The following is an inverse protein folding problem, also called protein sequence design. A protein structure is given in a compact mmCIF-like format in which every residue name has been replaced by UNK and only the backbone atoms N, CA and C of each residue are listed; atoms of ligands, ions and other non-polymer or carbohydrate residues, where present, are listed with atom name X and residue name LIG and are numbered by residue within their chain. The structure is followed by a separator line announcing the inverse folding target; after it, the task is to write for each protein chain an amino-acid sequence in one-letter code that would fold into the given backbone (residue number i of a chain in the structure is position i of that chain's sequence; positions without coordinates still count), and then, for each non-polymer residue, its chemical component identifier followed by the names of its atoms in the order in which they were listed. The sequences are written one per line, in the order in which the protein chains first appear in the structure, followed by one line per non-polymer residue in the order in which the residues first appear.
data_IF_712694532351
#
_entry.id   IF_712694532351
#
_cell.length_a   1.000
_cell.length_b   1.000
_cell.length_c   1.000
_cell.angle_alpha   90.00
_cell.angle_beta   90.00
_cell.angle_gamma   90.00
#
_symmetry.space_group_name_H-M   'P 1'
#
loop_
_entity.id
_entity.type
_entity.pdbx_description
1 polymer ?
#
# COMPACT_ATOMS: atom_id res chain seq x y z
N UNK A 1 58.22 28.44 -6.14
CA UNK A 1 57.35 28.77 -7.89
C UNK A 1 58.09 27.57 -9.25
N UNK A 2 57.10 27.00 -9.51
CA UNK A 2 55.60 27.02 -9.85
C UNK A 2 54.95 25.70 -9.64
N UNK A 3 54.20 25.56 -8.10
CA UNK A 3 53.67 24.27 -8.59
C UNK A 3 52.12 25.01 -8.96
N UNK A 4 51.87 23.83 -9.75
CA UNK A 4 50.65 23.79 -10.10
C UNK A 4 50.35 22.96 -11.03
N UNK A 5 50.17 21.59 -11.06
CA UNK A 5 49.95 20.59 -12.25
C UNK A 5 49.04 19.30 -11.19
N UNK A 6 48.40 19.66 -10.37
CA UNK A 6 47.34 18.91 -9.40
C UNK A 6 45.87 19.59 -9.59
N UNK A 7 45.26 20.02 -10.93
CA UNK A 7 44.06 20.69 -10.96
C UNK A 7 43.23 19.53 -12.10
N UNK A 8 43.36 18.10 -12.39
CA UNK A 8 43.05 17.56 -13.40
C UNK A 8 42.31 16.41 -12.47
N UNK A 9 41.86 15.76 -11.81
CA UNK A 9 41.50 14.67 -11.33
C UNK A 9 40.37 14.89 -9.94
N UNK A 10 40.42 16.12 -9.58
CA UNK A 10 38.80 16.09 -8.24
C UNK A 10 37.66 16.70 -8.72
N UNK A 11 37.29 16.36 -10.40
CA UNK A 11 36.41 16.95 -10.98
C UNK A 11 35.39 15.27 -11.63
N UNK A 12 35.70 14.03 -11.09
CA UNK A 12 35.05 13.49 -11.90
C UNK A 12 34.77 12.47 -10.87
N UNK A 13 33.96 12.94 -9.71
CA UNK A 13 32.99 12.27 -8.65
C UNK A 13 31.77 12.90 -8.70
N UNK A 14 31.35 13.13 -9.66
CA UNK A 14 29.85 13.54 -9.52
C UNK A 14 29.61 12.49 -11.13
N UNK A 15 30.01 11.59 -11.30
CA UNK A 15 29.35 11.19 -12.16
C UNK A 15 28.37 9.84 -11.44
N UNK A 16 27.26 9.75 -11.78
CA UNK A 16 25.90 9.41 -11.79
C UNK A 16 25.22 9.25 -10.72
N UNK A 17 24.27 10.71 -10.44
CA UNK A 17 23.24 9.99 -9.92
C UNK A 17 22.37 10.00 -11.34
N UNK A 18 22.41 8.96 -11.06
CA UNK A 18 22.02 7.93 -12.51
C UNK A 18 20.06 7.65 -11.78
N UNK A 19 19.36 8.02 -12.22
CA UNK A 19 18.13 7.11 -12.54
C UNK A 19 17.48 7.53 -11.71
N UNK A 20 16.92 7.94 -10.46
CA UNK A 20 15.06 8.41 -10.03
C UNK A 20 14.33 7.58 -11.10
N UNK A 21 14.24 6.71 -12.04
CA UNK A 21 13.01 6.46 -12.54
C UNK A 21 12.66 4.96 -12.39
N UNK A 22 11.89 4.82 -11.50
CA UNK A 22 10.78 3.80 -10.98
C UNK A 22 11.48 2.30 -10.02
N UNK A 23 12.44 2.91 -9.19
CA UNK A 23 12.66 2.02 -8.43
C UNK A 23 11.16 1.69 -7.48
N UNK A 24 10.77 -0.05 -7.52
CA UNK A 24 10.20 -0.73 -6.76
C UNK A 24 10.66 -0.49 -5.10
N UNK A 25 10.10 0.38 -4.11
CA UNK A 25 10.97 0.49 -3.18
C UNK A 25 10.19 0.32 -2.45
N UNK A 26 10.99 -0.52 -1.03
CA UNK A 26 10.39 -0.87 0.43
C UNK A 26 10.31 1.11 0.77
N UNK A 27 8.98 0.97 1.49
CA UNK A 27 8.33 2.15 2.48
C UNK A 27 8.35 3.21 0.71
N UNK A 28 7.44 3.00 0.22
CA UNK A 28 6.91 3.81 -1.00
C UNK A 28 6.41 4.90 -0.23
N UNK A 29 6.07 6.13 -1.17
CA UNK A 29 5.29 7.52 -1.16
C UNK A 29 4.08 6.79 -0.74
N UNK A 30 3.15 6.81 0.61
CA UNK A 30 2.24 6.65 0.38
C UNK A 30 1.22 7.45 -0.56
N UNK A 31 1.39 8.71 -0.57
CA UNK A 31 0.52 9.68 -1.66
C UNK A 31 -0.04 8.92 -3.19
N UNK A 32 1.66 8.68 -3.73
CA UNK A 32 1.81 8.30 -5.05
C UNK A 32 0.67 6.59 -5.02
N UNK A 33 1.33 5.96 -3.90
CA UNK A 33 1.01 4.55 -4.01
C UNK A 33 -0.99 4.03 -4.26
N UNK A 34 -1.33 5.58 -3.58
CA UNK A 34 -2.81 5.41 -2.97
C UNK A 34 -3.67 6.01 -4.46
N UNK A 35 -2.74 7.10 -5.17
CA UNK A 35 -3.01 7.10 -6.59
C UNK A 35 -2.82 6.38 -8.09
N UNK A 36 -2.23 5.90 -7.66
CA UNK A 36 -1.78 4.24 -8.63
C UNK A 36 -2.26 3.29 -8.88
N UNK A 37 -2.78 2.77 -7.42
CA UNK A 37 -3.30 1.45 -6.72
C UNK A 37 -4.63 2.41 -6.12
N UNK A 38 -5.46 2.74 -6.42
CA UNK A 38 -6.78 3.06 -5.89
C UNK A 38 -7.54 2.10 -5.39
N UNK A 39 -7.52 0.73 -5.93
CA UNK A 39 -8.44 -0.16 -5.66
C UNK A 39 -7.22 -1.65 -6.11
N UNK A 40 -7.41 -2.18 -4.99
CA UNK A 40 -6.53 -3.79 -4.58
C UNK A 40 -7.44 -4.85 -3.72
N UNK A 41 -6.70 -6.02 -4.11
CA UNK A 41 -7.91 -6.90 -3.40
C UNK A 41 -6.57 -7.95 -3.24
N UNK A 42 -7.20 -8.29 -1.79
CA UNK A 42 -6.66 -8.69 -0.40
C UNK A 42 -6.33 -10.82 -1.05
N UNK A 43 -4.82 -10.96 -1.37
CA UNK A 43 -4.34 -11.71 -2.26
C UNK A 43 -3.56 -13.24 -0.61
N UNK A 44 -3.45 -12.12 -0.19
CA UNK A 44 -2.33 -12.67 1.10
C UNK A 44 -2.68 -12.14 2.61
N UNK A 45 -2.65 -12.56 3.81
CA UNK A 45 -2.82 -12.06 5.17
C UNK A 45 -2.01 -12.69 5.76
N UNK A 46 -1.67 -12.65 6.87
CA UNK A 46 -1.10 -13.35 7.94
C UNK A 46 -2.63 -13.37 9.66
N UNK A 47 -3.06 -12.81 9.25
CA UNK A 47 -4.51 -12.70 9.64
C UNK A 47 -5.40 -13.81 8.84
N UNK A 48 -6.38 -14.97 9.66
CA UNK A 48 -6.87 -15.64 9.26
C UNK A 48 -8.25 -15.35 9.34
N UNK A 49 -9.07 -15.07 8.27
CA UNK A 49 -10.16 -14.38 7.99
C UNK A 49 -11.15 -15.73 7.28
N UNK A 50 -11.58 -16.68 8.07
CA UNK A 50 -12.22 -17.82 7.77
C UNK A 50 -14.12 -17.67 6.97
N UNK A 51 -13.83 -18.14 6.27
CA UNK A 51 -14.98 -17.92 5.10
C UNK A 51 -15.01 -16.50 4.48
N UNK A 52 -13.58 -15.97 4.45
CA UNK A 52 -13.61 -14.52 3.68
C UNK A 52 -14.08 -15.07 1.64
N UNK A 53 -14.73 -14.22 1.33
CA UNK A 53 -15.28 -14.93 -0.14
C UNK A 53 -13.96 -13.73 -0.68
N UNK A 54 -14.01 -12.56 -0.43
CA UNK A 54 -12.72 -12.14 -0.13
C UNK A 54 -12.45 -10.55 0.35
N UNK A 55 -11.26 -9.53 0.46
CA UNK A 55 -10.98 -8.69 1.17
C UNK A 55 -10.41 -7.60 -0.38
N UNK A 56 -11.06 -6.61 -0.14
CA UNK A 56 -10.26 -5.54 -0.81
C UNK A 56 -10.72 -4.01 -0.16
N UNK A 57 -9.16 -3.33 -0.48
CA UNK A 57 -9.20 -2.01 -0.42
C UNK A 57 -9.30 -0.56 -1.23
N UNK A 58 -9.96 -0.05 -0.85
CA UNK A 58 -10.21 1.37 -1.81
C UNK A 58 -9.68 2.93 -1.15
N UNK A 59 -8.84 3.20 -1.91
CA UNK A 59 -8.44 4.81 -1.75
C UNK A 59 -9.68 5.56 -2.56
N UNK A 60 -10.74 6.14 -2.16
CA UNK A 60 -11.49 7.30 -2.60
C UNK A 60 -10.62 8.83 -3.32
N UNK A 61 -9.79 8.51 -4.06
CA UNK A 61 -9.19 9.74 -4.38
C UNK A 61 -9.85 10.97 -5.31
N UNK A 62 -11.36 11.19 -4.60
CA UNK A 62 -11.98 12.41 -4.78
C UNK A 62 -11.39 13.75 -4.59
N UNK A 63 -11.09 14.76 -5.31
CA UNK A 63 -10.27 15.87 -5.46
C UNK A 63 -10.97 17.08 -4.50
N UNK A 64 -12.61 16.53 -4.97
CA UNK A 64 -13.54 17.56 -4.05
C UNK A 64 -14.48 17.29 -2.83
N UNK A 65 -13.39 16.02 -2.46
CA UNK A 65 -14.11 16.20 -0.80
C UNK A 65 -12.71 15.60 -0.16
N UNK A 66 -13.17 15.22 1.58
CA UNK A 66 -12.45 15.16 2.27
C UNK A 66 -11.83 13.33 1.74
N UNK A 67 -10.56 12.96 1.46
CA UNK A 67 -10.37 11.89 0.85
C UNK A 67 -10.80 10.42 2.04
N UNK A 68 -11.15 9.56 1.25
CA UNK A 68 -11.63 7.99 2.07
C UNK A 68 -11.12 7.23 1.80
N UNK A 69 -10.38 6.19 2.60
CA UNK A 69 -10.15 4.75 2.56
C UNK A 69 -10.91 3.85 2.68
N UNK A 70 -11.00 2.83 2.43
CA UNK A 70 -11.91 1.60 2.93
C UNK A 70 -11.47 0.06 3.21
N UNK A 71 -11.95 -0.56 3.86
CA UNK A 71 -11.84 -2.05 3.93
C UNK A 71 -12.38 -2.39 4.10
N UNK A 72 -12.97 -3.25 2.99
CA UNK A 72 -14.27 -4.07 3.24
C UNK A 72 -14.00 -5.49 2.70
N UNK A 73 -14.49 -6.42 3.51
CA UNK A 73 -14.72 -8.07 3.64
C UNK A 73 -16.15 -8.17 3.12
N UNK A 74 -16.22 -9.55 2.00
CA UNK A 74 -17.21 -9.70 2.04
C UNK A 74 -17.44 -11.26 2.29
N UNK A 75 -18.13 -11.62 3.05
CA UNK A 75 -18.78 -13.13 3.52
C UNK A 75 -20.38 -13.94 2.80
N UNK A 76 -20.40 -14.60 2.70
CA UNK A 76 -21.82 -15.51 2.04
C UNK A 76 -22.48 -14.41 2.53
N UNK A 77 -23.28 -14.16 3.57
CA UNK A 77 -24.28 -13.91 4.60
C UNK A 77 -24.13 -12.49 4.67
N UNK A 78 -22.85 -11.61 4.85
CA UNK A 78 -22.43 -10.34 4.97
C UNK A 78 -21.08 -9.77 4.60
N UNK A 79 -21.43 -8.30 4.63
CA UNK A 79 -20.58 -7.15 3.43
C UNK A 79 -20.35 -6.48 5.39
N UNK A 80 -18.81 -6.56 5.39
CA UNK A 80 -18.46 -5.15 6.58
C UNK A 80 -17.57 -4.51 5.52
N UNK A 81 -17.37 -2.76 6.01
CA UNK A 81 -16.76 -1.99 5.48
C UNK A 81 -16.20 -1.11 6.67
N UNK A 82 -15.09 -0.29 6.56
CA UNK A 82 -14.36 0.28 7.65
C UNK A 82 -14.00 1.83 7.02
N UNK A 83 -15.30 2.38 6.79
CA UNK A 83 -14.86 3.86 6.16
C UNK A 83 -14.63 4.62 7.39
N UNK A 84 -13.33 4.95 6.68
CA UNK A 84 -12.34 6.56 7.30
C UNK A 84 -11.91 7.10 6.43
N UNK A 85 -11.92 8.36 6.70
CA UNK A 85 -11.16 10.10 6.26
C UNK A 85 -9.26 10.15 6.29
N UNK A 86 -8.92 9.73 5.52
CA UNK A 86 -7.49 10.14 5.64
C UNK A 86 -7.11 11.66 5.86
N UNK A 87 -6.85 11.85 7.14
CA UNK A 87 -6.14 12.94 7.87
C UNK A 87 -4.90 13.44 7.26
N UNK A 88 -3.71 12.62 7.12
CA UNK A 88 -2.30 12.92 6.78
C UNK A 88 -1.94 11.71 6.05
N UNK A 89 -0.79 12.12 5.20
CA UNK A 89 0.03 10.92 4.59
C UNK A 89 1.15 11.28 4.73
N UNK A 90 1.88 10.34 5.12
CA UNK A 90 3.40 10.82 5.49
C UNK A 90 4.61 9.92 5.35
N UNK A 91 5.70 10.24 4.19
CA UNK A 91 6.34 8.75 3.59
C UNK A 91 5.36 7.83 3.24
N UNK A 92 5.90 6.55 3.92
CA UNK A 92 4.90 5.42 3.75
C UNK A 92 3.25 5.24 4.56
N UNK A 93 2.97 5.91 5.61
CA UNK A 93 2.53 5.69 6.65
C UNK A 93 1.10 6.72 6.07
N UNK A 94 -0.19 6.12 6.45
CA UNK A 94 -1.45 6.77 6.22
C UNK A 94 -2.38 6.89 6.88
N UNK A 95 -2.31 7.94 7.84
CA UNK A 95 -3.11 8.04 9.31
C UNK A 95 -4.48 8.74 8.81
N UNK A 96 -5.26 7.99 9.51
CA UNK A 96 -6.32 7.75 9.15
C UNK A 96 -7.71 8.19 10.53
N UNK A 97 -8.39 9.26 10.48
CA UNK A 97 -9.99 9.03 11.47
C UNK A 97 -11.44 8.56 11.10
N UNK A 98 -11.89 8.29 11.97
CA UNK A 98 -13.60 7.74 11.42
C UNK A 98 -13.93 8.61 11.63
N UNK A 99 -14.01 10.05 11.79
CA UNK A 99 -14.73 11.40 11.74
C UNK A 99 -14.17 12.53 10.51
N UNK A 100 -14.90 12.98 9.17
CA UNK A 100 -14.57 13.97 8.57
C UNK A 100 -13.68 15.23 9.18
N UNK A 101 -14.74 15.97 10.22
CA UNK A 101 -13.92 17.06 10.50
C UNK A 101 -12.84 16.84 11.26
N UNK A 102 -11.84 18.17 10.50
CA UNK A 102 -10.81 18.40 11.12
C UNK A 102 -10.09 19.08 12.29
N UNK A 103 -11.49 18.93 13.16
CA UNK A 103 -10.86 18.64 14.81
C UNK A 103 -10.94 17.57 15.40
N UNK A 104 -11.19 16.86 14.59
CA UNK A 104 -11.03 15.27 15.44
C UNK A 104 -9.78 14.56 14.46
N UNK A 105 -8.63 14.35 14.93
CA UNK A 105 -7.06 13.87 14.57
C UNK A 105 -7.23 12.34 14.25
N UNK A 106 -6.24 12.12 13.49
CA UNK A 106 -6.00 10.51 13.47
C UNK A 106 -6.52 9.60 14.60
N UNK A 107 -7.04 8.18 14.43
CA UNK A 107 -6.71 7.55 15.30
C UNK A 107 -7.14 6.00 14.73
N UNK A 108 -6.46 5.92 13.71
CA UNK A 108 -5.92 4.57 12.75
C UNK A 108 -4.46 5.29 11.67
N UNK A 109 -4.01 4.61 11.49
CA UNK A 109 -2.45 4.21 10.72
C UNK A 109 -2.60 3.29 9.78
N UNK A 110 -1.87 3.22 8.56
CA UNK A 110 -1.78 1.71 7.75
C UNK A 110 -0.15 2.00 7.15
N UNK A 111 0.61 1.45 7.31
CA UNK A 111 2.21 1.11 6.61
C UNK A 111 1.50 0.45 5.45
N UNK A 112 2.39 1.30 4.20
CA UNK A 112 2.28 0.73 3.25
C UNK A 112 3.87 0.25 3.41
N UNK A 113 4.61 -1.14 3.41
CA UNK A 113 5.96 -1.68 3.49
C UNK A 113 6.36 -2.07 2.25
N UNK A 114 5.72 -1.72 1.01
CA UNK A 114 6.23 -2.14 0.01
C UNK A 114 5.33 -1.85 -1.35
N UNK A 115 5.58 -1.32 -2.57
CA UNK A 115 4.62 -1.52 -3.90
C UNK A 115 5.26 -1.33 -4.79
N UNK A 116 5.01 -2.27 -5.95
CA UNK A 116 5.69 -2.08 -7.17
C UNK A 116 5.22 -1.06 -7.73
N UNK A 117 4.08 -0.64 -7.74
CA UNK A 117 3.18 0.86 -8.14
C UNK A 117 2.62 0.72 -9.25
N UNK A 118 2.55 -0.50 -9.89
CA UNK A 118 1.79 -1.08 -10.98
C UNK A 118 0.58 -1.70 -10.60
N UNK A 119 0.68 -3.10 -9.48
CA UNK A 119 -0.39 -4.12 -9.68
C UNK A 119 -0.19 -4.63 -8.10
N UNK A 120 0.76 -4.28 -7.19
CA UNK A 120 1.00 -5.23 -5.93
C UNK A 120 0.92 -3.76 -4.71
N UNK A 121 0.69 -3.89 -3.57
CA UNK A 121 1.47 -3.11 -1.92
C UNK A 121 1.12 -4.15 -1.02
N UNK A 122 1.82 -3.95 0.01
CA UNK A 122 1.91 -4.69 0.86
C UNK A 122 1.67 -3.56 2.20
N UNK A 123 0.48 -4.21 2.97
CA UNK A 123 0.13 -2.98 3.88
C UNK A 123 0.01 -3.92 5.08
N UNK A 124 0.04 -3.20 6.41
CA UNK A 124 0.20 -3.34 8.00
C UNK A 124 -0.46 -2.35 8.74
N UNK A 125 -1.39 -2.79 9.66
CA UNK A 125 -1.31 -2.01 10.70
C UNK A 125 -0.50 -1.76 11.62
N UNK A 126 0.87 -0.87 12.16
CA UNK A 126 1.64 -1.30 12.78
C UNK A 126 1.03 -1.20 14.99
N UNK A 127 -0.04 -1.20 14.87
CA UNK A 127 -0.65 -1.49 16.28
C UNK A 127 0.03 -2.80 16.35
N UNK A 128 1.09 -2.84 17.24
CA UNK A 128 1.96 -4.44 17.83
C UNK A 128 0.85 -5.27 18.24
N UNK A 129 0.06 -5.06 18.98
CA UNK A 129 -1.21 -5.74 19.38
C UNK A 129 -2.12 -6.92 18.39
N UNK A 130 -1.87 -6.09 17.08
CA UNK A 130 -2.69 -6.46 15.79
C UNK A 130 -1.40 -6.97 14.58
N UNK A 131 -0.44 -7.63 14.99
CA UNK A 131 0.85 -7.99 14.35
C UNK A 131 0.28 -9.07 12.79
N UNK A 132 -0.67 -9.38 13.20
CA UNK A 132 -1.46 -10.27 12.43
C UNK A 132 -2.21 -9.75 10.91
N UNK A 133 -2.26 -8.13 11.11
CA UNK A 133 -3.18 -7.32 10.30
C UNK A 133 -1.79 -6.69 9.19
N UNK A 134 -1.36 -8.07 8.58
CA UNK A 134 -0.20 -7.63 7.42
C UNK A 134 -1.10 -8.55 6.15
N UNK A 135 -1.16 -7.49 4.82
CA UNK A 135 -1.88 -8.08 3.83
C UNK A 135 -1.03 -7.66 2.07
N UNK A 136 -1.00 -8.69 1.46
CA UNK A 136 -0.68 -8.51 0.24
C UNK A 136 -1.94 -8.44 -0.81
N UNK A 137 -1.89 -7.26 -1.09
CA UNK A 137 -2.92 -6.46 -1.83
C UNK A 137 -2.68 -6.46 -3.11
N UNK A 138 -3.43 -6.84 -4.57
CA UNK A 138 -2.89 -7.14 -5.53
C UNK A 138 -4.29 -6.69 -6.55
N UNK A 139 -4.16 -5.78 -7.68
CA UNK A 139 -4.95 -5.53 -8.87
C UNK A 139 -5.81 -6.68 -9.03
N UNK A 140 -6.81 -6.24 -9.64
CA UNK A 140 -7.87 -7.60 -9.64
C UNK A 140 -7.17 -8.57 -11.00
N UNK A 141 -6.30 -7.52 -12.34
CA UNK A 141 -5.37 -7.80 -13.04
C UNK A 141 -4.53 -9.10 -13.11
N UNK A 142 -3.73 -8.68 -11.43
CA UNK A 142 -2.58 -9.56 -11.37
C UNK A 142 -2.82 -10.50 -9.91
N UNK A 143 -4.40 -10.65 -9.49
CA UNK A 143 -4.62 -11.52 -8.63
C UNK A 143 -4.35 -13.07 -8.78
N UNK A 144 -4.90 -13.66 -10.64
CA UNK A 144 -4.49 -14.91 -10.22
C UNK A 144 -2.71 -15.53 -10.80
N UNK A 145 -1.88 -14.34 -11.35
CA UNK A 145 -0.67 -14.04 -11.86
C UNK A 145 0.16 -13.25 -11.31
N UNK A 146 -0.01 -13.37 -9.40
CA UNK A 146 0.98 -11.70 -9.38
C UNK A 146 2.06 -11.95 -9.42
N UNK A 147 2.83 -10.59 -8.95
CA UNK A 147 4.04 -10.38 -9.28
C UNK A 147 5.16 -11.55 -8.40
N UNK A 148 5.94 -12.08 -8.61
CA UNK A 148 6.54 -12.61 -7.70
C UNK A 148 7.60 -11.60 -6.82
N UNK A 149 7.79 -10.79 -7.25
CA UNK A 149 8.80 -10.02 -6.07
C UNK A 149 7.84 -9.68 -4.91
N UNK A 150 6.65 -8.82 -5.39
CA UNK A 150 5.34 -8.74 -4.54
C UNK A 150 5.31 -10.00 -3.66
N UNK A 151 5.08 -10.85 -3.95
CA UNK A 151 5.24 -12.30 -2.85
C UNK A 151 6.43 -12.72 -2.44
N UNK A 152 7.43 -12.54 -2.99
CA UNK A 152 8.75 -12.44 -2.40
C UNK A 152 8.72 -11.13 -1.28
N UNK A 153 8.39 -10.19 -1.15
CA UNK A 153 8.42 -8.85 -0.49
C UNK A 153 7.14 -9.01 0.55
N UNK A 154 6.20 -9.63 0.49
CA UNK A 154 5.35 -9.94 1.47
C UNK A 154 5.86 -10.99 2.83
N UNK A 155 6.94 -11.85 1.74
CA UNK A 155 7.70 -13.01 2.97
C UNK A 155 8.45 -11.80 4.13
N UNK A 156 9.34 -11.37 3.03
CA UNK A 156 10.28 -10.53 4.01
C UNK A 156 9.70 -9.53 4.84
N UNK A 157 8.40 -8.27 4.47
CA UNK A 157 8.42 -8.02 5.60
C UNK A 157 7.08 -8.69 6.21
N UNK A 158 6.00 -9.30 6.25
CA UNK A 158 5.15 -9.76 7.30
C UNK A 158 5.48 -11.00 8.01
N UNK A 159 6.32 -11.78 7.31
CA UNK A 159 7.24 -12.88 8.53
C UNK A 159 6.09 -13.89 9.21
N UNK A 160 5.59 -14.92 8.85
CA UNK A 160 4.61 -15.76 9.48
C UNK A 160 3.56 -16.57 8.72
N UNK A 161 2.65 -17.41 8.95
CA UNK A 161 1.86 -18.18 8.26
C UNK A 161 0.93 -17.39 7.20
N UNK A 162 1.27 -17.66 6.30
CA UNK A 162 0.14 -16.48 5.29
C UNK A 162 -1.06 -17.58 4.93
N UNK A 163 -2.33 -16.76 5.25
CA UNK A 163 -3.89 -17.49 4.64
C UNK A 163 -3.46 -16.57 3.05
N UNK A 164 -4.35 -17.46 2.26
CA UNK A 164 -4.72 -16.79 0.85
C UNK A 164 -5.79 -16.69 0.37
N UNK A 165 -6.31 -16.10 0.24
CA UNK A 165 -7.90 -15.30 -0.23
C UNK A 165 -7.91 -15.64 -1.72
N UNK A 166 -9.71 -15.71 -2.49
CA UNK A 166 -9.96 -15.37 -3.73
C UNK A 166 -10.26 -14.31 -3.83
N UNK A 167 -10.82 -13.88 -5.30
CA UNK A 167 -11.50 -12.80 -5.80
C UNK A 167 -13.16 -13.06 -6.34
N UNK A 168 -13.31 -14.19 -6.48
CA UNK A 168 -14.66 -15.07 -6.96
C UNK A 168 -15.80 -14.45 -5.92
N UNK A 169 -16.76 -13.58 -6.77
CA UNK A 169 -17.68 -13.56 -5.61
C UNK A 169 -17.52 -11.79 -5.05
N UNK A 170 -16.20 -11.43 -5.56
CA UNK A 170 -16.54 -9.98 -4.81
C UNK A 170 -17.15 -8.89 -5.34
N UNK A 171 -17.72 -8.15 -4.70
CA UNK A 171 -18.53 -7.19 -5.21
C UNK A 171 -17.83 -5.85 -5.73
N UNK A 172 -17.57 -5.95 -7.24
CA UNK A 172 -17.17 -4.51 -7.66
C UNK A 172 -18.25 -3.21 -6.87
N UNK A 173 -17.58 -2.53 -6.50
CA UNK A 173 -17.79 -0.93 -6.81
C UNK A 173 -17.88 -0.71 -8.12
N UNK A 174 -18.85 -1.11 -8.60
CA UNK A 174 -18.83 -0.89 -10.54
C UNK A 174 -18.11 0.85 -10.76
N UNK A 175 -18.21 1.23 -12.06
CA UNK A 175 -17.71 2.33 -12.92
C UNK A 175 -18.36 3.10 -12.19
N UNK A 176 -18.51 3.99 -10.79
CA UNK A 176 -18.79 5.26 -10.54
C UNK A 176 -17.88 6.03 -11.44
N UNK A 177 -17.95 6.57 -12.45
CA UNK A 177 -17.19 7.75 -13.45
C UNK A 177 -17.81 8.43 -12.81
#
# INVERSE_FOLDING_TARGET
MTALFFLGILFLCHTHATLSQNREADNPDAKEVMWKLPKTFMLQSLGNYTHLICGYQHFYNDTRGNRKYDLLFKYPDRIFSQPLYVKDVTNNKIYMGTRPEKYFGADRELDILYSNMQSCMITRNPDEKIPEACNLMVTKASFEDPPQICLQKFKDHCKGQAFKYTIKGCPYPGNQN
#
